data_IF_406268668042
#
_entry.id   IF_406268668042
#
_cell.length_a   1.000
_cell.length_b   1.000
_cell.length_c   1.000
_cell.angle_alpha   90.00
_cell.angle_beta   90.00
_cell.angle_gamma   90.00
#
_symmetry.space_group_name_H-M   'P 1'
#
loop_
_entity.id
_entity.type
_entity.pdbx_description
1 polymer ?
#
# COMPACT_ATOMS: atom_id res chain seq x y z
N UNK A 1 32.16 -4.42 4.97
CA UNK A 1 30.88 -5.24 4.20
C UNK A 1 29.83 -4.37 3.34
N UNK A 2 29.57 -5.33 2.54
CA UNK A 2 28.49 -4.57 1.50
C UNK A 2 27.34 -5.61 2.40
N UNK A 3 26.34 -5.47 2.69
CA UNK A 3 25.61 -6.18 2.54
C UNK A 3 24.47 -6.24 1.07
N UNK A 4 23.88 -7.30 1.59
CA UNK A 4 23.27 -7.31 0.09
C UNK A 4 21.20 -7.01 0.90
N UNK A 5 20.63 -7.00 -0.29
CA UNK A 5 19.18 -6.79 0.04
C UNK A 5 18.83 -7.52 0.65
N UNK A 6 18.67 -8.91 0.41
CA UNK A 6 18.62 -10.15 1.49
C UNK A 6 18.89 -10.09 2.86
N UNK A 7 19.82 -9.59 3.40
CA UNK A 7 20.51 -9.22 4.67
C UNK A 7 19.30 -8.42 5.27
N UNK A 8 19.14 -7.02 4.29
CA UNK A 8 18.30 -5.99 4.94
C UNK A 8 17.39 -6.62 5.26
N UNK A 9 16.24 -7.57 4.24
CA UNK A 9 15.12 -7.74 4.72
C UNK A 9 15.04 -8.76 5.63
N UNK A 10 16.19 -9.28 6.13
CA UNK A 10 16.16 -10.25 7.32
C UNK A 10 16.05 -9.27 8.30
N UNK A 11 17.18 -8.63 8.34
CA UNK A 11 17.55 -7.89 9.67
C UNK A 11 15.74 -7.10 10.04
N UNK A 12 14.78 -6.62 9.46
CA UNK A 12 14.13 -5.99 9.11
C UNK A 12 12.94 -6.86 9.80
N UNK A 13 12.81 -8.50 9.47
CA UNK A 13 11.86 -8.98 9.87
C UNK A 13 12.32 -9.68 10.92
N UNK A 14 13.74 -9.34 11.51
CA UNK A 14 13.58 -10.18 12.50
C UNK A 14 13.26 -8.96 13.85
N UNK A 15 13.74 -7.71 13.44
CA UNK A 15 13.15 -6.47 14.13
C UNK A 15 11.65 -6.78 14.17
N UNK A 16 10.82 -6.60 13.47
CA UNK A 16 9.83 -6.76 13.47
C UNK A 16 9.09 -7.83 14.18
N UNK A 17 9.73 -8.77 14.12
CA UNK A 17 9.14 -10.01 15.08
C UNK A 17 9.50 -9.95 16.42
N UNK A 18 10.83 -9.49 16.84
CA UNK A 18 11.10 -9.03 18.22
C UNK A 18 9.93 -8.36 19.03
N UNK A 19 9.69 -7.34 17.96
CA UNK A 19 8.28 -6.19 18.37
C UNK A 19 7.05 -6.84 18.79
N UNK A 20 6.97 -7.60 17.48
CA UNK A 20 5.39 -8.06 17.32
C UNK A 20 5.46 -8.97 19.00
N UNK A 21 6.45 -9.61 19.14
CA UNK A 21 6.22 -10.52 20.31
C UNK A 21 6.03 -9.74 21.73
N UNK A 22 6.50 -8.51 22.02
CA UNK A 22 6.66 -7.58 23.28
C UNK A 22 5.48 -7.39 23.15
N UNK A 23 4.42 -6.91 22.17
CA UNK A 23 3.25 -6.34 21.98
C UNK A 23 2.36 -7.54 22.31
N UNK A 24 2.68 -9.11 21.95
CA UNK A 24 1.53 -9.85 22.04
C UNK A 24 1.06 -9.71 23.51
N UNK A 25 2.55 -10.09 23.87
CA UNK A 25 2.38 -10.48 25.44
C UNK A 25 1.02 -9.57 26.26
N UNK A 26 1.01 -8.25 25.67
CA UNK A 26 0.26 -7.04 26.85
C UNK A 26 -1.16 -7.54 25.71
N UNK A 27 -1.12 -7.64 24.85
CA UNK A 27 -2.73 -8.17 24.25
C UNK A 27 -3.55 -9.35 24.67
N UNK A 28 -2.44 -10.20 24.82
CA UNK A 28 -3.20 -11.56 25.14
C UNK A 28 -4.34 -11.37 26.52
N UNK A 29 -3.82 -10.43 27.43
CA UNK A 29 -4.75 -9.91 28.29
C UNK A 29 -6.38 -9.74 28.12
N UNK A 30 -6.48 -9.12 26.98
CA UNK A 30 -7.33 -7.83 26.80
C UNK A 30 -8.48 -8.76 25.54
N UNK A 31 -7.78 -9.47 24.84
CA UNK A 31 -8.29 -10.28 23.91
C UNK A 31 -9.55 -11.34 23.85
N UNK A 32 -9.32 -11.63 25.39
CA UNK A 32 -10.25 -13.28 25.25
C UNK A 32 -11.38 -12.47 25.29
N UNK A 33 -12.29 -11.60 25.66
CA UNK A 33 -13.40 -11.34 25.63
C UNK A 33 -13.82 -10.70 23.85
N UNK A 34 -13.32 -9.99 23.40
CA UNK A 34 -14.14 -9.56 22.30
C UNK A 34 -14.03 -10.63 21.29
N UNK A 35 -13.09 -11.62 21.53
CA UNK A 35 -13.00 -12.41 20.14
C UNK A 35 -13.75 -12.99 20.20
N UNK A 36 -15.18 -13.82 20.88
CA UNK A 36 -16.19 -14.49 21.23
C UNK A 36 -17.28 -13.87 20.61
N UNK A 37 -17.54 -12.74 20.82
CA UNK A 37 -18.34 -11.49 19.84
C UNK A 37 -18.24 -11.51 18.85
N UNK A 38 -16.55 -11.23 17.62
CA UNK A 38 -16.44 -11.19 16.49
C UNK A 38 -17.03 -12.24 15.87
N UNK A 39 -16.77 -13.69 16.74
CA UNK A 39 -17.22 -15.08 15.80
C UNK A 39 -18.44 -14.95 16.06
N UNK A 40 -18.76 -14.62 16.22
CA UNK A 40 -20.85 -14.67 16.44
C UNK A 40 -21.09 -13.81 15.24
N UNK A 41 -20.34 -12.57 15.27
CA UNK A 41 -21.12 -11.58 14.24
C UNK A 41 -20.65 -11.88 12.74
N UNK A 42 -19.88 -12.93 12.52
CA UNK A 42 -19.17 -13.29 11.52
C UNK A 42 -20.20 -14.78 10.74
N UNK A 43 -20.96 -15.53 12.04
CA UNK A 43 -21.57 -16.06 11.39
C UNK A 43 -22.74 -15.55 10.96
N UNK A 44 -23.44 -14.79 11.48
CA UNK A 44 -24.35 -14.37 11.40
C UNK A 44 -25.00 -13.64 9.76
N UNK A 45 -23.26 -13.14 9.77
CA UNK A 45 -23.46 -12.57 8.18
C UNK A 45 -22.86 -13.74 7.48
N UNK A 46 -22.84 -14.90 7.63
CA UNK A 46 -22.50 -15.67 6.38
C UNK A 46 -24.12 -15.96 6.40
N UNK A 47 -25.10 -16.07 6.80
CA UNK A 47 -26.76 -16.69 6.56
C UNK A 47 -27.40 -15.27 5.80
N UNK A 48 -26.20 -14.31 6.11
CA UNK A 48 -27.38 -13.43 5.57
C UNK A 48 -26.99 -13.72 3.70
N UNK A 49 -25.60 -14.09 3.71
CA UNK A 49 -25.68 -13.95 2.31
C UNK A 49 -25.81 -14.87 1.45
N UNK A 50 -26.14 -15.49 2.07
CA UNK A 50 -27.05 -16.51 0.99
C UNK A 50 -27.92 -16.28 0.60
N UNK A 51 -28.61 -15.78 1.47
CA UNK A 51 -30.10 -15.09 1.22
C UNK A 51 -29.47 -14.49 -0.76
N UNK A 52 -29.18 -13.74 -0.67
CA UNK A 52 -29.05 -13.28 -1.69
C UNK A 52 -28.91 -13.58 -2.92
N UNK A 53 -28.43 -14.41 -2.68
CA UNK A 53 -28.30 -15.16 -3.74
C UNK A 53 -29.20 -14.82 -5.16
N UNK A 54 -29.66 -15.29 -4.86
CA UNK A 54 -30.97 -15.49 -5.43
C UNK A 54 -30.83 -14.37 -6.40
N UNK A 55 -31.20 -14.39 -5.98
CA UNK A 55 -31.69 -13.04 -6.57
C UNK A 55 -30.96 -12.33 -8.05
N UNK A 56 -30.42 -12.81 -7.99
CA UNK A 56 -29.48 -12.24 -8.66
C UNK A 56 -30.12 -12.48 -10.05
N UNK A 57 -30.12 -13.31 -9.67
CA UNK A 57 -30.69 -14.02 -10.90
C UNK A 57 -31.15 -13.19 -12.04
N UNK A 58 -31.70 -12.98 -11.40
CA UNK A 58 -32.37 -12.04 -12.32
C UNK A 58 -31.95 -11.58 -13.31
N UNK A 59 -30.89 -11.92 -13.15
CA UNK A 59 -30.21 -11.23 -14.26
C UNK A 59 -30.80 -11.10 -14.90
N UNK A 60 -31.09 -10.99 -15.21
CA UNK A 60 -31.42 -10.71 -15.50
C UNK A 60 -31.69 -10.12 -16.78
N UNK A 61 -31.40 -10.18 -16.23
CA UNK A 61 -31.29 -9.34 -17.23
C UNK A 61 -30.27 -8.82 -18.37
N UNK A 62 -30.42 -8.71 -18.09
CA UNK A 62 -30.50 -8.09 -18.28
C UNK A 62 -29.71 -7.85 -19.14
N UNK A 63 -29.36 -8.00 -19.11
CA UNK A 63 -29.18 -8.08 -19.99
C UNK A 63 -28.80 -7.08 -21.09
N UNK A 64 -28.87 -6.36 -20.88
CA UNK A 64 -28.66 -5.71 -21.61
C UNK A 64 -27.77 -5.08 -21.86
N UNK A 65 -27.92 -4.78 -21.11
CA UNK A 65 -27.37 -4.05 -20.80
C UNK A 65 -26.07 -3.90 -21.91
N UNK A 66 -25.94 -4.69 -21.54
CA UNK A 66 -25.11 -4.62 -21.80
C UNK A 66 -24.04 -4.16 -22.69
N UNK A 67 -24.43 -4.32 -22.79
CA UNK A 67 -24.04 -3.31 -23.35
C UNK A 67 -22.71 -2.52 -22.68
N UNK A 68 -23.20 -2.40 -22.38
CA UNK A 68 -23.09 -1.81 -22.22
C UNK A 68 -21.51 -2.14 -21.49
N UNK A 69 -21.87 -2.78 -21.35
CA UNK A 69 -20.85 -3.11 -21.02
C UNK A 69 -19.56 -3.00 -21.58
N UNK A 70 -20.00 -3.29 -21.82
CA UNK A 70 -18.92 -3.30 -22.70
C UNK A 70 -17.93 -2.18 -21.95
N UNK A 71 -18.58 -1.66 -22.19
CA UNK A 71 -17.14 -0.92 -21.36
C UNK A 71 -16.43 -1.78 -20.78
N UNK A 72 -16.63 -1.68 -20.23
CA UNK A 72 -15.67 -2.38 -19.30
C UNK A 72 -15.53 -3.50 -19.06
N UNK A 73 -15.56 -3.51 -20.28
CA UNK A 73 -15.14 -4.94 -20.54
C UNK A 73 -13.29 -4.01 -20.93
N UNK A 74 -14.14 -3.79 -21.68
CA UNK A 74 -12.38 -3.12 -21.76
C UNK A 74 -11.88 -2.90 -21.10
N UNK A 75 -11.94 -2.69 -20.62
CA UNK A 75 -10.86 -2.49 -19.47
C UNK A 75 -10.77 -2.94 -18.89
N UNK A 76 -11.11 -4.23 -18.87
CA UNK A 76 -10.28 -4.65 -18.02
C UNK A 76 -9.45 -5.18 -18.96
N UNK A 77 -9.70 -5.30 -20.15
CA UNK A 77 -8.46 -5.85 -20.53
C UNK A 77 -7.26 -5.16 -20.06
N UNK A 78 -7.83 -4.38 -19.40
CA UNK A 78 -7.76 -3.67 -19.40
C UNK A 78 -6.16 -3.99 -19.11
N UNK A 79 -5.81 -4.68 -18.29
CA UNK A 79 -4.39 -5.17 -18.05
C UNK A 79 -3.73 -4.28 -19.33
N UNK A 80 -4.58 -4.20 -20.51
CA UNK A 80 -3.41 -3.63 -20.86
C UNK A 80 -3.13 -2.64 -21.13
N UNK A 81 -3.49 -1.80 -20.63
CA UNK A 81 -3.29 -0.43 -20.55
C UNK A 81 -2.03 -0.12 -19.60
N UNK A 82 -1.61 -0.76 -18.68
CA UNK A 82 -0.41 -0.86 -17.58
C UNK A 82 0.81 -1.31 -17.71
N UNK A 83 1.50 -0.32 -18.89
CA UNK A 83 2.61 -0.31 -19.04
C UNK A 83 3.63 0.78 -18.92
N UNK A 84 4.09 0.78 -17.71
CA UNK A 84 4.97 1.85 -16.85
C UNK A 84 6.35 1.15 -18.21
N UNK A 85 7.35 2.52 -17.83
CA UNK A 85 8.91 1.58 -18.49
C UNK A 85 9.59 3.01 -18.63
N UNK A 86 10.94 2.66 -18.75
CA UNK A 86 12.09 3.53 -17.83
C UNK A 86 11.73 4.87 -18.45
N UNK A 87 10.77 5.57 -19.56
CA UNK A 87 10.84 6.71 -19.80
C UNK A 87 9.03 7.52 -19.53
N UNK A 88 8.51 6.37 -18.99
CA UNK A 88 7.70 7.20 -17.71
C UNK A 88 7.86 7.99 -16.98
N UNK A 89 7.31 8.75 -16.33
CA UNK A 89 7.61 9.61 -15.21
C UNK A 89 6.18 9.50 -14.18
N UNK A 90 6.16 10.09 -13.17
CA UNK A 90 5.99 9.35 -12.05
C UNK A 90 5.57 11.17 -11.15
N UNK A 91 4.12 11.41 -10.72
CA UNK A 91 3.62 12.25 -10.41
C UNK A 91 4.03 12.40 -8.67
N UNK A 92 4.18 13.38 -7.85
CA UNK A 92 4.89 13.33 -6.52
C UNK A 92 3.02 13.21 -5.94
N UNK A 93 3.46 11.79 -5.11
CA UNK A 93 1.84 11.06 -4.36
C UNK A 93 1.36 11.92 -3.49
N UNK A 94 2.32 12.98 -3.13
CA UNK A 94 2.00 13.85 -1.60
C UNK A 94 2.55 15.30 -2.25
N UNK A 95 1.85 15.94 -1.99
CA UNK A 95 2.46 17.38 -1.87
C UNK A 95 3.36 18.16 -0.73
N UNK A 96 4.52 17.64 -0.40
CA UNK A 96 5.64 18.12 0.46
C UNK A 96 7.07 17.79 0.23
N UNK A 97 8.13 17.57 0.74
CA UNK A 97 9.44 17.59 0.80
C UNK A 97 10.11 16.21 0.83
N UNK A 98 11.13 15.84 0.61
CA UNK A 98 11.61 14.77 0.67
C UNK A 98 12.46 14.31 2.24
N UNK A 99 12.21 13.96 3.42
CA UNK A 99 13.03 14.18 4.88
C UNK A 99 13.69 12.81 4.49
N UNK A 100 13.77 11.88 3.95
CA UNK A 100 15.23 10.99 4.04
C UNK A 100 14.45 10.19 1.80
N UNK A 101 16.08 10.30 1.59
CA UNK A 101 16.36 9.00 0.65
C UNK A 101 16.23 8.44 0.24
N UNK A 102 15.88 7.59 -1.09
CA UNK A 102 16.28 6.28 -1.50
C UNK A 102 18.09 6.28 -0.86
N UNK A 103 18.42 5.32 0.01
CA UNK A 103 19.57 4.94 -0.52
C UNK A 103 20.05 3.41 0.33
N UNK A 104 20.58 2.89 -1.03
CA UNK A 104 20.46 1.09 -1.01
C UNK A 104 22.40 1.12 -1.45
N UNK A 105 22.96 2.21 -1.54
CA UNK A 105 24.43 2.13 -1.66
C UNK A 105 25.36 2.09 -0.42
N UNK A 106 24.23 3.35 0.64
CA UNK A 106 24.78 3.99 1.49
C UNK A 106 23.64 4.01 2.80
N UNK A 107 23.85 3.94 4.19
CA UNK A 107 23.30 3.74 4.96
C UNK A 107 23.04 5.03 5.17
N UNK A 108 21.39 5.07 5.43
CA UNK A 108 21.41 7.13 6.05
C UNK A 108 20.77 6.82 7.45
N UNK A 109 20.68 7.96 8.51
CA UNK A 109 20.22 8.32 9.31
C UNK A 109 19.01 7.81 10.05
N UNK A 110 17.97 7.30 10.37
CA UNK A 110 16.82 7.21 10.95
C UNK A 110 16.55 7.50 12.55
N UNK A 111 15.95 9.08 12.31
CA UNK A 111 16.02 9.84 13.42
C UNK A 111 15.55 8.56 14.88
N UNK A 112 13.94 8.33 14.05
CA UNK A 112 13.29 7.87 15.19
C UNK A 112 14.13 6.80 15.65
N UNK A 113 14.73 5.79 14.65
CA UNK A 113 15.10 4.74 15.59
C UNK A 113 16.96 4.71 15.99
N UNK A 114 17.06 6.01 15.75
CA UNK A 114 18.39 6.09 16.23
C UNK A 114 19.33 5.32 16.00
N UNK A 115 19.30 4.85 14.03
CA UNK A 115 19.88 3.76 13.60
C UNK A 115 20.36 4.57 11.90
N UNK A 116 21.52 3.63 11.74
CA UNK A 116 21.82 3.58 10.07
C UNK A 116 21.63 2.62 9.37
N UNK A 117 20.55 2.63 8.35
CA UNK A 117 20.27 1.80 7.92
C UNK A 117 20.16 1.93 6.26
N UNK A 118 19.81 1.07 5.57
CA UNK A 118 19.68 0.94 4.01
C UNK A 118 18.10 1.88 3.90
N UNK A 119 17.62 2.63 2.75
CA UNK A 119 16.03 2.89 2.58
C UNK A 119 15.80 2.51 1.58
N UNK A 120 14.89 1.71 1.34
CA UNK A 120 14.49 1.18 -0.32
C UNK A 120 13.56 2.41 -0.42
N UNK A 121 13.33 2.90 0.38
CA UNK A 121 12.13 4.23 -0.31
C UNK A 121 12.44 5.33 0.05
N UNK A 122 11.63 6.24 -0.16
CA UNK A 122 11.64 8.11 -0.04
C UNK A 122 10.37 8.29 0.52
N UNK A 123 10.83 8.90 1.75
CA UNK A 123 9.91 9.13 2.65
C UNK A 123 10.10 10.70 2.22
N UNK A 124 8.18 11.12 1.99
CA UNK A 124 7.87 12.25 1.94
C UNK A 124 6.83 13.18 2.68
N UNK A 125 6.97 14.29 3.41
CA UNK A 125 6.75 14.79 4.32
C UNK A 125 5.53 14.87 4.01
N UNK A 126 3.83 15.41 4.56
CA UNK A 126 2.81 16.05 4.57
C UNK A 126 2.04 15.86 6.26
N UNK A 127 0.90 16.62 6.07
CA UNK A 127 -0.07 16.85 6.83
C UNK A 127 -1.22 15.77 7.15
N UNK A 128 -1.25 15.59 8.45
CA UNK A 128 -2.26 14.57 8.12
C UNK A 128 -3.54 14.83 7.64
N UNK A 129 -4.11 13.70 6.85
CA UNK A 129 -5.23 14.34 6.12
C UNK A 129 -5.41 14.73 4.61
N UNK A 130 -3.77 15.41 4.40
CA UNK A 130 -3.54 15.62 3.21
C UNK A 130 -3.71 14.47 2.24
N UNK A 131 -4.10 14.85 1.30
CA UNK A 131 -4.55 13.54 0.14
C UNK A 131 -3.61 12.75 -0.72
N UNK A 132 -3.57 11.47 -0.58
CA UNK A 132 -1.88 10.67 -1.28
C UNK A 132 -2.69 9.96 -2.77
N UNK A 133 -2.78 10.89 -3.82
CA UNK A 133 -2.62 10.04 -4.88
C UNK A 133 -1.59 9.11 -5.95
N UNK A 134 -2.55 8.78 -7.06
CA UNK A 134 -1.46 7.00 -7.69
C UNK A 134 -0.68 8.13 -8.29
N UNK A 135 0.71 7.88 -8.22
CA UNK A 135 1.64 8.62 -9.06
C UNK A 135 1.42 8.06 -10.66
N UNK A 136 1.09 6.88 -10.95
CA UNK A 136 0.90 6.85 -12.09
C UNK A 136 -0.60 5.74 -12.35
N UNK A 137 -0.92 5.67 -13.43
CA UNK A 137 -1.78 4.53 -13.88
C UNK A 137 -1.84 2.66 -13.40
N UNK A 138 -2.25 2.27 -12.52
CA UNK A 138 -2.06 0.92 -12.35
C UNK A 138 -3.43 0.17 -11.92
N UNK A 139 -3.17 -1.27 -11.12
CA UNK A 139 -4.03 -1.44 -10.50
C UNK A 139 -3.89 -2.13 -9.09
N UNK A 140 -4.72 -1.84 -8.54
CA UNK A 140 -4.52 -2.19 -6.92
C UNK A 140 -3.77 -3.62 -6.64
N UNK A 141 -2.72 -4.02 -6.04
CA UNK A 141 -2.26 -5.40 -6.18
C UNK A 141 -2.46 -5.62 -5.09
N UNK A 142 -2.53 -5.08 -3.61
CA UNK A 142 -2.62 -5.54 -2.34
C UNK A 142 -3.33 -4.34 -1.43
N UNK A 143 -4.02 -4.27 -0.30
CA UNK A 143 -3.67 -3.45 0.91
C UNK A 143 -3.15 -4.11 1.97
N UNK A 144 -2.21 -3.55 2.78
CA UNK A 144 -1.72 -4.57 3.86
C UNK A 144 -1.44 -3.33 4.70
N UNK A 145 -1.61 -3.92 6.44
CA UNK A 145 -1.36 -3.02 7.23
C UNK A 145 -0.17 -3.85 7.78
N UNK A 146 1.09 -3.03 7.97
CA UNK A 146 2.22 -3.42 8.91
C UNK A 146 2.59 -2.48 9.72
N UNK A 147 3.44 -3.10 10.99
CA UNK A 147 3.42 -2.67 11.96
C UNK A 147 4.71 -1.18 11.31
N UNK A 148 5.54 -1.18 10.34
CA UNK A 148 6.22 -0.12 9.97
C UNK A 148 5.48 0.67 9.30
N UNK A 149 5.30 -0.24 8.30
CA UNK A 149 4.65 1.24 7.17
C UNK A 149 2.96 1.38 7.50
N UNK A 150 2.42 0.69 8.22
CA UNK A 150 0.96 1.18 8.43
C UNK A 150 0.09 0.52 7.41
N UNK A 151 -1.18 1.33 6.98
CA UNK A 151 -1.34 0.71 5.99
C UNK A 151 -0.98 1.30 4.21
N UNK A 152 -0.66 0.34 4.00
CA UNK A 152 -0.08 0.08 2.80
C UNK A 152 -0.63 0.05 1.31
N UNK A 153 -0.52 0.85 0.05
CA UNK A 153 -1.30 0.11 -0.96
C UNK A 153 -0.11 -0.10 -2.14
N UNK A 154 -0.25 -1.10 -2.28
CA UNK A 154 0.97 -1.56 -3.59
C UNK A 154 0.21 -1.47 -4.78
N UNK A 155 0.57 -1.20 -5.80
CA UNK A 155 -0.28 -1.08 -6.85
C UNK A 155 1.13 -1.50 -8.27
N UNK A 156 0.68 -2.50 -8.82
CA UNK A 156 1.28 -2.98 -9.94
C UNK A 156 1.01 -1.82 -11.19
N UNK A 157 1.99 -1.10 -11.60
CA UNK A 157 2.09 -0.25 -13.20
C UNK A 157 2.52 -0.88 -14.19
N UNK A 158 3.01 -2.31 -14.13
CA UNK A 158 3.37 -2.83 -15.35
C UNK A 158 4.94 -2.96 -15.78
N UNK A 159 4.97 -3.75 -16.58
CA UNK A 159 6.29 -4.27 -16.96
C UNK A 159 7.47 -4.82 -15.55
N UNK A 160 6.78 -5.33 -14.83
CA UNK A 160 7.78 -5.97 -13.66
C UNK A 160 7.51 -4.66 -12.20
N UNK A 161 7.26 -3.31 -12.91
CA UNK A 161 7.27 -2.36 -11.74
C UNK A 161 5.99 -2.79 -10.99
N UNK A 162 6.17 -1.71 -9.73
CA UNK A 162 5.09 -1.80 -8.45
C UNK A 162 5.78 -0.74 -7.41
N UNK A 163 4.46 0.26 -7.03
CA UNK A 163 4.81 1.35 -6.59
C UNK A 163 4.32 1.01 -5.28
N UNK A 164 4.51 0.99 -3.84
CA UNK A 164 3.69 1.30 -2.40
C UNK A 164 4.09 2.80 -1.97
N UNK A 165 2.42 2.54 -1.40
CA UNK A 165 2.40 3.81 -0.64
C UNK A 165 1.99 3.22 0.75
N UNK A 166 3.01 3.97 1.59
CA UNK A 166 2.73 3.83 2.96
C UNK A 166 2.20 4.91 4.08
N UNK A 167 1.69 4.62 5.02
CA UNK A 167 1.43 5.37 6.15
C UNK A 167 0.04 6.24 5.78
N UNK A 168 -0.96 5.53 5.33
CA UNK A 168 -1.95 6.51 5.01
C UNK A 168 -3.14 5.98 5.62
N UNK A 169 -4.48 6.27 5.91
CA UNK A 169 -5.72 6.27 6.33
C UNK A 169 -7.16 6.12 5.47
N UNK A 170 -8.01 5.69 5.36
CA UNK A 170 -8.73 5.95 4.93
C UNK A 170 -9.09 5.53 3.19
N UNK A 171 -8.36 4.66 3.01
CA UNK A 171 -8.40 4.12 1.77
C UNK A 171 -9.19 4.10 1.32
N UNK A 172 -9.46 4.56 -0.14
CA UNK A 172 -11.05 4.07 -0.71
C UNK A 172 -10.88 2.89 -1.89
N UNK A 173 -9.93 2.49 -1.78
CA UNK A 173 -9.86 1.96 -3.02
C UNK A 173 -9.43 0.14 -3.19
N UNK A 174 -10.02 -0.54 -3.79
CA UNK A 174 -9.95 -1.67 -3.41
C UNK A 174 -9.22 -2.76 -4.05
N UNK A 175 -8.21 -4.12 -3.68
CA UNK A 175 -7.72 -4.80 -4.45
C UNK A 175 -8.30 -5.28 -5.74
N UNK A 176 -7.52 -4.90 -7.06
CA UNK A 176 -8.40 -5.31 -8.04
C UNK A 176 -8.36 -3.99 -8.64
N UNK A 177 -8.71 -2.81 -8.34
CA UNK A 177 -9.28 -1.93 -8.91
C UNK A 177 -8.02 -0.87 -10.00
N UNK A 178 -8.43 -0.87 -11.16
CA UNK A 178 -7.63 -0.37 -11.81
C UNK A 178 -7.70 1.55 -11.59
N UNK A 179 -6.34 1.91 -11.18
CA UNK A 179 -6.58 3.69 -11.12
C UNK A 179 -5.81 4.26 -11.89
N UNK A 180 -6.07 5.35 -12.40
CA UNK A 180 -5.71 6.46 -13.38
C UNK A 180 -4.36 7.17 -12.53
N UNK A 181 -3.56 7.74 -12.93
CA UNK A 181 -3.36 8.70 -12.07
C UNK A 181 -3.86 9.82 -11.31
N UNK A 182 -3.14 10.25 -10.40
CA UNK A 182 -3.99 11.34 -9.10
C UNK A 182 -5.28 10.96 -9.06
N UNK A 183 -5.94 9.33 -8.68
CA UNK A 183 -6.40 8.93 -8.05
C UNK A 183 -6.43 8.74 -6.43
N UNK A 184 -7.23 9.21 -6.24
CA UNK A 184 -6.80 9.34 -4.50
C UNK A 184 -6.85 7.87 -3.94
N UNK A 185 -5.48 7.36 -3.34
CA UNK A 185 -5.28 6.96 -2.82
C UNK A 185 -5.43 6.55 -1.48
N UNK A 186 -5.86 7.71 -0.83
CA UNK A 186 -5.91 7.52 0.81
C UNK A 186 -5.35 8.74 1.21
N UNK A 187 -5.21 9.15 2.51
CA UNK A 187 -4.84 10.22 3.28
C UNK A 187 -3.77 10.03 4.05
N UNK A 188 -2.63 11.13 4.69
CA UNK A 188 -1.85 11.26 5.12
C UNK A 188 -2.38 10.51 6.54
N UNK A 189 -1.81 9.34 7.10
CA UNK A 189 -2.23 9.19 8.86
C UNK A 189 -1.28 9.45 9.79
N UNK A 190 -1.18 10.02 10.84
CA UNK A 190 -0.45 10.20 11.65
C UNK A 190 0.50 8.95 11.59
N UNK A 191 1.86 9.11 12.06
CA UNK A 191 3.29 8.50 11.65
C UNK A 191 3.21 7.12 12.52
N UNK A 192 3.55 6.01 12.25
CA UNK A 192 3.83 4.70 12.69
C UNK A 192 4.90 4.94 13.90
N UNK A 193 4.78 4.10 15.02
CA UNK A 193 6.11 4.31 16.40
C UNK A 193 7.98 4.52 15.34
N UNK A 194 8.38 3.82 14.20
CA UNK A 194 9.08 3.59 13.45
C UNK A 194 9.59 5.32 12.46
N UNK A 195 8.26 5.88 12.57
CA UNK A 195 8.64 6.77 11.88
C UNK A 195 8.35 8.20 12.62
N UNK A 196 8.12 7.91 13.82
CA UNK A 196 7.54 9.42 14.84
C UNK A 196 7.95 10.23 15.10
N UNK A 197 9.84 10.49 14.93
CA UNK A 197 10.51 11.69 14.59
C UNK A 197 9.89 13.09 13.79
N UNK A 198 10.44 11.32 12.48
CA UNK A 198 10.18 12.05 11.18
C UNK A 198 8.85 13.17 10.88
N UNK A 199 8.04 12.71 11.88
CA UNK A 199 6.26 13.20 11.60
C UNK A 199 5.65 12.23 10.99
N UNK A 200 4.41 13.34 10.53
CA UNK A 200 3.78 12.76 8.94
C UNK A 200 4.13 12.94 7.33
N UNK A 201 4.15 11.58 7.05
CA UNK A 201 4.98 11.71 6.04
C UNK A 201 4.05 10.38 4.82
N UNK A 202 4.70 9.99 3.54
CA UNK A 202 3.93 8.53 2.70
C UNK A 202 5.44 7.98 3.06
N UNK A 203 5.30 6.80 2.93
CA UNK A 203 6.48 6.24 2.62
C UNK A 203 6.04 5.38 1.41
N UNK A 204 7.43 5.99 0.12
CA UNK A 204 6.95 5.86 -1.25
C UNK A 204 7.96 5.08 -1.28
N UNK A 205 7.69 3.57 -1.96
CA UNK A 205 8.58 2.52 -2.58
C UNK A 205 8.36 2.66 -3.97
N UNK A 206 9.58 2.14 -4.66
CA UNK A 206 9.28 1.56 -6.06
C UNK A 206 9.87 0.49 -6.26
N UNK A 207 9.32 -0.62 -6.69
CA UNK A 207 10.47 -2.08 -7.18
C UNK A 207 9.98 -2.10 -9.08
N UNK A 208 11.25 -2.95 -9.39
CA UNK A 208 11.16 -3.38 -10.40
C UNK A 208 11.78 -4.58 -10.33
N UNK A 209 10.91 -5.66 -11.22
CA UNK A 209 10.88 -7.37 -10.80
C UNK A 209 11.49 -7.40 -9.31
N UNK A 210 10.97 -7.08 -8.55
CA UNK A 210 11.20 -7.28 -7.27
C UNK A 210 12.23 -6.55 -6.39
N UNK A 211 13.03 -5.37 -7.02
CA UNK A 211 14.28 -4.97 -6.38
C UNK A 211 13.78 -3.28 -6.47
N UNK A 212 14.18 -2.70 -4.81
CA UNK A 212 13.51 -1.28 -5.11
C UNK A 212 14.56 -0.28 -6.05
N UNK A 213 14.32 0.14 -6.31
CA UNK A 213 14.85 1.55 -7.20
C UNK A 213 14.18 2.68 -6.62
N UNK A 214 15.41 3.70 -7.12
CA UNK A 214 14.96 4.89 -6.82
C UNK A 214 14.02 5.49 -7.61
N UNK A 215 12.80 6.03 -6.51
CA UNK A 215 11.41 6.56 -7.61
C UNK A 215 11.97 7.52 -8.02
N UNK A 216 12.74 9.02 -7.45
CA UNK A 216 13.09 10.09 -7.51
C UNK A 216 13.44 9.64 -9.27
N UNK A 217 14.56 9.27 -9.58
CA UNK A 217 14.67 9.09 -10.84
C UNK A 217 13.29 9.20 -12.07
N UNK A 218 12.56 8.71 -11.45
CA UNK A 218 10.96 8.79 -12.58
C UNK A 218 10.08 9.73 -12.14
N UNK A 219 10.44 10.54 -11.42
CA UNK A 219 9.38 11.88 -10.71
C UNK A 219 9.41 13.11 -11.80
N UNK A 220 8.55 13.67 -12.22
CA UNK A 220 8.80 14.71 -12.83
C UNK A 220 9.39 15.52 -11.74
N UNK A 221 9.59 16.75 -12.22
CA UNK A 221 10.18 18.04 -11.72
C UNK A 221 9.29 19.09 -11.39
#
# INVERSE_FOLDING_TARGET
GTYTFNDYKETQRKEELARAEETNDTKEKKTKEPSEEANNLVISNQADTDTQENTADEGTGTDETDNGSAGTQATAGGGTSVSFNEDSKLLWPVNGTILLNYSMDKTVYFSTLDQYKYNPAVIISGAEGDQVISATTGIVKSIDVTAETGTTVNIDIGNGYELFYGQLKEVPVKVGDYVEAKTVLGYVSQPTKYYSVEGCNVYFEMRKDGQPVNPVEYMEE
#
